data_IF_039722890072
#
_entry.id   IF_039722890072
#
_cell.length_a   1.000
_cell.length_b   1.000
_cell.length_c   1.000
_cell.angle_alpha   90.00
_cell.angle_beta   90.00
_cell.angle_gamma   90.00
#
_symmetry.space_group_name_H-M   'P 1'
#
loop_
_entity.id
_entity.type
_entity.pdbx_description
1 polymer ?
#
# COMPACT_ATOMS: atom_id res chain seq x y z
N UNK A 1 4.26 -15.61 -10.10
CA UNK A 1 3.84 -14.95 -8.90
C UNK A 1 3.98 -13.38 -9.42
N UNK A 2 3.53 -12.24 -10.25
CA UNK A 2 3.85 -10.93 -10.70
C UNK A 2 2.50 -10.36 -10.53
N UNK A 3 1.50 -10.93 -10.05
CA UNK A 3 0.54 -9.89 -10.04
C UNK A 3 0.23 -8.94 -9.14
N UNK A 4 0.51 -8.98 -7.45
CA UNK A 4 0.46 -7.89 -6.65
C UNK A 4 1.29 -7.06 -6.76
N UNK A 5 2.54 -6.60 -7.48
CA UNK A 5 3.71 -5.30 -7.97
C UNK A 5 2.74 -4.91 -8.69
N UNK A 6 2.96 -5.35 -10.01
CA UNK A 6 2.08 -4.76 -10.88
C UNK A 6 0.66 -4.43 -11.02
N UNK A 7 -0.29 -5.21 -10.08
CA UNK A 7 -1.44 -4.45 -9.77
C UNK A 7 -1.21 -2.99 -9.04
N UNK A 8 -0.60 -2.94 -8.19
CA UNK A 8 0.05 -1.68 -7.22
C UNK A 8 0.79 -0.88 -8.11
N UNK A 9 1.57 -1.24 -9.18
CA UNK A 9 2.28 -0.40 -10.14
C UNK A 9 1.27 0.18 -11.06
N UNK A 10 -0.24 -0.63 -11.44
CA UNK A 10 -1.07 0.01 -12.65
C UNK A 10 -1.71 0.96 -12.04
N UNK A 11 -2.29 0.51 -10.67
CA UNK A 11 -3.25 1.60 -10.13
C UNK A 11 -2.99 2.63 -10.06
N UNK A 12 -1.51 3.01 -9.45
CA UNK A 12 -0.66 3.83 -9.24
C UNK A 12 -0.43 5.42 -10.72
N UNK A 13 -0.58 4.42 -11.65
CA UNK A 13 -0.33 5.11 -12.83
C UNK A 13 -2.11 5.57 -13.64
N UNK A 14 -2.75 4.53 -13.05
CA UNK A 14 -4.14 4.83 -13.37
C UNK A 14 -5.01 6.46 -12.43
N UNK A 15 -4.29 5.91 -10.83
CA UNK A 15 -4.82 7.37 -10.62
C UNK A 15 -3.90 8.50 -10.41
N UNK A 16 -3.01 8.95 -10.92
CA UNK A 16 -2.44 9.89 -11.24
C UNK A 16 -2.69 11.08 -12.42
N UNK A 17 -2.95 10.50 -13.28
CA UNK A 17 -3.90 10.62 -14.48
C UNK A 17 -5.13 12.05 -14.76
N UNK A 18 -5.96 11.85 -13.59
CA UNK A 18 -7.20 12.91 -13.41
C UNK A 18 -7.04 13.55 -11.70
N UNK A 19 -7.00 14.57 -11.60
CA UNK A 19 -7.60 15.58 -10.53
C UNK A 19 -7.88 17.03 -11.43
N UNK A 20 -9.35 17.35 -10.89
CA UNK A 20 -9.51 18.52 -11.41
C UNK A 20 -10.42 18.71 -10.53
N UNK A 21 -9.95 20.27 -9.92
CA UNK A 21 -10.34 21.59 -9.46
C UNK A 21 -11.34 21.73 -8.61
N UNK A 22 -10.71 21.23 -7.04
CA UNK A 22 -11.48 21.44 -5.90
C UNK A 22 -10.41 21.98 -4.69
N UNK A 23 -9.85 23.48 -4.30
CA UNK A 23 -8.67 23.55 -3.56
C UNK A 23 -8.86 22.25 -2.11
N UNK A 24 -9.63 22.91 -1.64
CA UNK A 24 -10.23 21.85 -0.18
C UNK A 24 -9.83 20.21 -0.27
N UNK A 25 -10.20 20.11 -1.49
CA UNK A 25 -10.13 18.23 -1.37
C UNK A 25 -8.68 18.04 -2.10
N UNK A 26 -8.12 19.15 -2.77
CA UNK A 26 -6.61 18.94 -3.26
C UNK A 26 -5.76 18.76 -1.98
N UNK A 27 -5.71 19.49 -1.39
CA UNK A 27 -5.36 19.33 0.11
C UNK A 27 -5.52 18.15 0.85
N UNK A 28 -6.58 17.52 0.82
CA UNK A 28 -7.03 16.17 1.56
C UNK A 28 -6.11 14.92 0.69
N UNK A 29 -7.05 15.26 -0.73
CA UNK A 29 -6.00 13.91 -1.92
C UNK A 29 -4.53 13.88 -1.41
N UNK A 30 -3.60 14.83 -1.22
CA UNK A 30 -2.61 15.22 -1.04
C UNK A 30 -1.64 14.77 0.19
N UNK A 31 -2.67 14.98 1.57
CA UNK A 31 -2.34 13.97 2.44
C UNK A 31 -2.51 12.44 2.60
N UNK A 32 -3.74 11.88 1.50
CA UNK A 32 -4.08 10.43 1.68
C UNK A 32 -2.47 10.25 0.59
N UNK A 33 -2.03 10.72 -0.01
CA UNK A 33 -0.89 10.32 -1.39
C UNK A 33 0.03 10.12 -0.55
N UNK A 34 0.52 10.97 0.66
CA UNK A 34 1.51 10.82 1.15
C UNK A 34 1.57 9.89 2.03
N UNK A 35 0.44 10.02 2.95
CA UNK A 35 0.04 8.71 3.57
C UNK A 35 0.22 7.20 3.29
N UNK A 36 0.00 7.21 1.43
CA UNK A 36 -0.22 5.76 0.37
C UNK A 36 1.24 5.26 0.62
N UNK A 37 1.97 6.41 0.39
CA UNK A 37 3.68 6.46 -0.14
C UNK A 37 4.11 6.09 1.18
N UNK A 38 3.84 6.77 2.27
CA UNK A 38 4.77 5.84 3.70
C UNK A 38 4.17 4.98 4.08
N UNK A 39 3.15 4.51 3.86
CA UNK A 39 2.85 2.74 4.45
C UNK A 39 3.40 1.96 3.51
N UNK A 40 3.65 2.82 2.12
CA UNK A 40 4.20 1.47 0.88
C UNK A 40 5.67 1.27 1.20
N UNK A 41 6.30 2.38 1.90
CA UNK A 41 7.82 2.67 2.29
C UNK A 41 7.79 1.77 3.61
N UNK A 42 7.04 1.53 4.26
CA UNK A 42 6.98 0.67 5.55
C UNK A 42 7.24 -1.01 5.03
N UNK A 43 5.90 -0.84 4.11
CA UNK A 43 5.85 -2.07 3.76
C UNK A 43 7.27 -2.96 2.88
N UNK A 44 7.78 -2.01 2.06
CA UNK A 44 9.20 -1.98 1.53
C UNK A 44 10.28 -2.59 2.62
N UNK A 45 10.04 -1.78 3.72
CA UNK A 45 11.07 -1.99 4.94
C UNK A 45 10.91 -3.68 5.57
N UNK A 46 9.35 -3.60 5.86
CA UNK A 46 9.27 -5.09 6.47
C UNK A 46 9.48 -6.12 5.78
N UNK A 47 9.27 -5.99 4.68
CA UNK A 47 10.05 -7.26 3.30
C UNK A 47 11.18 -7.37 3.73
N UNK A 48 12.14 -6.26 3.34
CA UNK A 48 13.59 -6.63 3.73
C UNK A 48 13.89 -6.98 5.03
N UNK A 49 13.43 -6.45 6.21
CA UNK A 49 13.71 -6.72 7.14
C UNK A 49 13.27 -8.56 7.64
N UNK A 50 11.88 -8.96 6.92
CA UNK A 50 11.32 -10.20 6.46
C UNK A 50 12.48 -11.43 5.95
N UNK A 51 13.08 -10.86 4.34
CA UNK A 51 14.13 -11.39 3.71
C UNK A 51 15.48 -11.76 4.49
N UNK A 52 15.96 -10.71 5.13
CA UNK A 52 17.32 -10.72 5.76
C UNK A 52 16.88 -11.78 7.27
N UNK A 53 16.16 -11.89 7.74
CA UNK A 53 15.41 -13.26 8.62
C UNK A 53 15.42 -14.29 8.29
N UNK A 54 15.07 -14.37 7.26
CA UNK A 54 14.52 -15.88 6.48
C UNK A 54 16.01 -16.46 5.83
N UNK A 55 16.92 -14.96 5.23
CA UNK A 55 18.32 -15.73 4.64
C UNK A 55 18.94 -15.83 6.09
N UNK A 56 19.05 -15.11 7.15
CA UNK A 56 20.18 -15.51 7.83
C UNK A 56 19.82 -16.93 8.83
N UNK A 57 18.15 -17.10 9.07
CA UNK A 57 17.67 -18.46 9.41
C UNK A 57 18.04 -19.68 8.37
N UNK A 58 18.07 -19.57 7.03
CA UNK A 58 18.16 -20.44 5.92
C UNK A 58 19.97 -21.11 5.87
N UNK A 59 20.45 -19.44 6.18
CA UNK A 59 22.25 -20.32 5.49
C UNK A 59 23.09 -20.24 6.88
N UNK A 60 23.13 -19.18 7.70
CA UNK A 60 23.79 -19.01 9.04
C UNK A 60 23.10 -20.28 9.89
N UNK A 61 21.71 -20.28 10.27
CA UNK A 61 21.02 -21.21 11.72
C UNK A 61 21.20 -22.40 10.77
N UNK A 62 21.33 -22.94 9.25
CA UNK A 62 20.32 -24.14 8.67
C UNK A 62 18.93 -24.26 9.42
N UNK A 63 18.41 -23.46 10.25
CA UNK A 63 17.27 -23.60 10.01
C UNK A 63 16.41 -23.92 9.02
N UNK A 64 15.55 -25.25 8.61
CA UNK A 64 14.24 -25.39 7.91
C UNK A 64 12.84 -24.93 7.87
N UNK A 65 12.36 -24.56 9.36
CA UNK A 65 11.65 -24.20 10.01
C UNK A 65 11.24 -22.78 10.30
N UNK A 66 11.21 -22.31 8.94
CA UNK A 66 10.69 -20.89 8.85
C UNK A 66 9.90 -19.64 9.23
N UNK A 67 8.48 -20.82 8.82
CA UNK A 67 7.17 -20.25 8.86
C UNK A 67 6.53 -20.56 10.62
N UNK A 68 7.32 -21.33 10.91
CA UNK A 68 7.27 -21.71 12.54
C UNK A 68 7.71 -20.45 13.76
N UNK A 69 8.57 -19.62 13.00
CA UNK A 69 9.03 -18.69 13.70
C UNK A 69 8.85 -17.54 14.24
N UNK A 70 8.59 -16.82 15.49
CA UNK A 70 8.35 -16.12 15.91
C UNK A 70 8.36 -14.55 15.08
N UNK A 71 9.68 -14.03 15.36
CA UNK A 71 9.99 -12.84 14.83
C UNK A 71 9.36 -12.92 13.04
N UNK A 72 9.14 -14.16 12.63
CA UNK A 72 8.79 -13.91 11.45
C UNK A 72 7.17 -13.69 10.66
N UNK A 73 6.90 -14.69 11.79
CA UNK A 73 5.11 -14.73 12.17
C UNK A 73 4.73 -12.74 12.44
N UNK A 74 5.78 -12.24 13.24
CA UNK A 74 5.48 -11.11 13.80
C UNK A 74 5.81 -9.85 12.71
N UNK A 75 6.88 -10.21 11.41
CA UNK A 75 6.77 -9.39 10.50
C UNK A 75 5.86 -9.46 9.52
N UNK A 76 5.56 -10.44 8.77
CA UNK A 76 4.56 -10.99 8.17
C UNK A 76 2.93 -10.26 9.14
N UNK A 77 2.49 -10.71 9.99
CA UNK A 77 1.43 -9.54 10.46
C UNK A 77 1.70 -8.23 10.47
N UNK A 78 2.67 -7.42 10.53
CA UNK A 78 2.54 -6.31 10.55
C UNK A 78 2.68 -6.23 8.76
N UNK A 79 3.45 -7.00 8.05
CA UNK A 79 2.56 -6.22 6.48
C UNK A 79 1.33 -6.86 6.43
N UNK A 80 0.52 -7.75 6.59
CA UNK A 80 -0.72 -7.56 6.75
C UNK A 80 -1.39 -6.77 6.77
N UNK A 81 -1.12 -6.18 8.34
CA UNK A 81 -1.68 -4.81 8.86
C UNK A 81 -1.64 -3.74 8.04
N UNK A 82 -0.72 -3.51 7.58
CA UNK A 82 0.20 -2.50 6.61
C UNK A 82 -0.91 -2.52 5.14
N UNK A 83 -0.75 -3.41 4.63
CA UNK A 83 -1.69 -3.78 3.39
C UNK A 83 -3.05 -3.34 3.33
N UNK A 84 -4.10 -4.05 4.73
CA UNK A 84 -5.24 -3.67 5.20
C UNK A 84 -5.04 -1.97 4.97
N UNK A 85 -4.39 -1.50 6.00
CA UNK A 85 -4.19 0.16 5.95
C UNK A 85 -4.25 1.21 4.31
N UNK A 86 -3.28 0.38 3.26
CA UNK A 86 -3.16 0.77 2.29
C UNK A 86 -4.57 0.20 1.29
N UNK A 87 -5.25 -0.31 1.26
CA UNK A 87 -6.21 -0.60 0.70
C UNK A 87 -7.76 0.49 1.36
N UNK A 88 -7.55 0.77 2.61
CA UNK A 88 -8.35 1.41 2.95
C UNK A 88 -7.85 2.91 2.95
N UNK A 89 -7.14 3.04 2.62
CA UNK A 89 -6.44 4.37 2.09
C UNK A 89 -6.62 4.82 0.71
N UNK A 90 -6.35 3.38 -0.17
CA UNK A 90 -6.68 3.62 -1.63
C UNK A 90 -8.26 4.00 -1.77
N UNK A 91 -9.41 3.30 -1.23
CA UNK A 91 -10.91 3.59 -0.88
C UNK A 91 -11.17 4.66 -0.95
N UNK A 92 -10.28 5.45 0.61
CA UNK A 92 -10.83 6.63 0.48
C UNK A 92 -10.40 7.59 -0.32
N UNK A 93 -9.11 7.54 -1.25
CA UNK A 93 -9.13 8.24 -2.21
C UNK A 93 -9.70 8.06 -3.61
N UNK A 94 -10.46 6.76 -3.78
CA UNK A 94 -11.07 6.37 -4.57
C UNK A 94 -12.77 6.95 -4.17
N UNK A 95 -13.19 7.21 -3.19
CA UNK A 95 -14.52 7.63 -2.64
C UNK A 95 -14.48 9.44 -3.03
N UNK A 96 -13.53 10.29 -2.94
CA UNK A 96 -13.15 11.54 -3.35
C UNK A 96 -13.39 11.77 -4.77
N UNK A 97 -12.63 10.95 -5.70
CA UNK A 97 -12.30 11.07 -6.68
C UNK A 97 -13.92 10.67 -7.46
N UNK A 98 -14.66 9.56 -6.58
CA UNK A 98 -16.08 8.91 -7.81
C UNK A 98 -17.15 10.23 -7.22
N UNK A 99 -17.01 10.98 -5.83
CA UNK A 99 -17.94 12.38 -5.47
C UNK A 99 -17.84 13.37 -6.83
N UNK A 100 -16.86 13.22 -7.09
CA UNK A 100 -16.57 14.96 -8.16
C UNK A 100 -17.13 14.42 -9.65
N UNK A 101 -17.34 13.29 -9.91
CA UNK A 101 -17.59 12.46 -10.91
C UNK A 101 -19.23 12.79 -11.47
N UNK A 102 -20.20 12.24 -10.33
CA UNK A 102 -21.52 12.00 -10.02
C UNK A 102 -21.65 14.34 -9.65
N UNK A 103 -21.27 14.48 -9.17
CA UNK A 103 -21.24 16.12 -8.69
C UNK A 103 -21.11 17.86 -10.42
N UNK A 104 -20.31 16.48 -11.21
CA UNK A 104 -20.42 17.12 -12.37
C UNK A 104 -21.63 17.09 -13.36
N UNK A 105 -22.34 15.80 -12.73
CA UNK A 105 -23.35 15.66 -14.19
C UNK A 105 -24.79 16.40 -13.68
N UNK A 106 -25.05 16.37 -12.71
CA UNK A 106 -25.75 17.48 -12.16
C UNK A 106 -25.93 18.95 -12.42
N UNK A 107 -24.72 19.37 -12.84
CA UNK A 107 -24.39 20.60 -12.36
C UNK A 107 -24.03 21.19 -14.14
N UNK A 108 -23.93 20.27 -15.39
CA UNK A 108 -24.16 20.34 -16.65
C UNK A 108 -25.67 20.28 -17.07
#
# INVERSE_FOLDING_TARGET
>A
MTSLWDDIAKTIREGVDTVVEKTEELTKIGRIKVDIISIKRNVEKNFAELGGKVYNMIVEEKKTQVAGNKDVKEIVGRIKGLEEQLEKKKQELHKIKSRESETETEAA
#
